data_IF_246123253313
#
_entry.id   IF_246123253313
#
_cell.length_a   1.000
_cell.length_b   1.000
_cell.length_c   1.000
_cell.angle_alpha   90.00
_cell.angle_beta   90.00
_cell.angle_gamma   90.00
#
_symmetry.space_group_name_H-M   'P 1'
#
loop_
_entity.id
_entity.type
_entity.pdbx_description
1 polymer ?
#
# COMPACT_ATOMS: atom_id res chain seq x y z
N UNK A 1 23.39 -4.19 -15.19
CA UNK A 1 23.15 -4.56 -13.78
C UNK A 1 24.27 -5.85 -13.44
N UNK A 2 24.22 -7.02 -14.09
CA UNK A 2 25.13 -7.99 -13.78
C UNK A 2 26.01 -7.76 -12.47
N UNK A 3 26.78 -6.54 -13.28
CA UNK A 3 27.89 -6.31 -11.86
C UNK A 3 27.75 -5.33 -10.36
N UNK A 4 25.86 -5.15 -10.30
CA UNK A 4 25.57 -4.02 -9.16
C UNK A 4 25.29 -5.34 -7.77
N UNK A 5 26.09 -4.46 -7.02
CA UNK A 5 25.88 -5.30 -5.61
C UNK A 5 24.10 -5.06 -5.05
N UNK A 6 23.65 -5.92 -4.66
CA UNK A 6 22.84 -5.94 -4.58
C UNK A 6 22.24 -5.12 -2.61
N UNK A 7 20.90 -4.89 -2.69
CA UNK A 7 20.43 -4.28 -1.46
C UNK A 7 19.36 -4.76 -0.50
N UNK A 8 19.22 -4.45 0.56
CA UNK A 8 18.21 -5.21 1.44
C UNK A 8 17.11 -4.42 1.46
N UNK A 9 16.62 -3.55 0.80
CA UNK A 9 15.48 -2.48 0.43
C UNK A 9 15.23 -2.08 -0.80
N UNK A 10 13.92 -2.03 -1.56
CA UNK A 10 13.95 -1.50 -2.73
C UNK A 10 13.82 0.21 -2.68
N UNK A 11 13.47 1.11 -1.24
CA UNK A 11 13.50 2.48 -1.27
C UNK A 11 14.43 2.59 -0.10
N UNK A 12 15.46 3.50 0.25
CA UNK A 12 16.33 3.80 1.46
C UNK A 12 15.46 4.77 1.70
N UNK A 13 15.28 4.63 3.81
CA UNK A 13 14.99 5.32 4.54
C UNK A 13 15.15 6.70 4.71
N UNK A 14 13.93 7.12 4.49
CA UNK A 14 13.79 8.56 4.56
C UNK A 14 14.27 9.20 2.83
N UNK A 15 14.36 8.46 1.87
CA UNK A 15 14.29 9.41 0.71
C UNK A 15 12.98 9.74 0.25
N UNK A 16 13.52 11.50 -0.28
CA UNK A 16 12.84 12.35 -0.86
C UNK A 16 12.94 12.81 -1.97
N UNK A 17 11.85 12.52 -2.76
CA UNK A 17 12.15 12.85 -4.58
C UNK A 17 11.29 13.91 -4.44
N UNK A 18 11.39 14.82 -5.02
CA UNK A 18 10.86 15.99 -5.60
C UNK A 18 10.81 16.44 -7.46
N UNK A 19 9.75 17.35 -8.07
CA UNK A 19 9.70 17.33 -9.42
C UNK A 19 10.40 18.59 -9.30
N UNK A 20 10.84 19.38 -8.38
CA UNK A 20 11.56 20.46 -8.72
C UNK A 20 13.07 19.93 -8.13
N UNK A 21 13.76 18.92 -8.76
CA UNK A 21 14.70 18.41 -8.22
C UNK A 21 15.84 19.20 -9.39
N UNK A 22 17.07 19.81 -8.62
CA UNK A 22 18.05 20.52 -9.79
C UNK A 22 18.91 20.08 -10.24
N UNK A 23 18.36 18.47 -10.13
CA UNK A 23 19.81 17.44 -10.86
C UNK A 23 19.58 17.01 -12.10
N UNK A 24 20.75 16.92 -12.43
CA UNK A 24 21.06 16.30 -13.92
C UNK A 24 19.78 15.41 -14.52
N UNK A 25 18.77 16.14 -15.66
CA UNK A 25 17.90 15.63 -16.51
C UNK A 25 18.76 14.20 -17.01
N UNK A 26 17.61 12.98 -16.95
CA UNK A 26 17.88 11.51 -17.94
C UNK A 26 17.05 11.63 -18.74
N UNK A 27 17.20 10.54 -19.65
CA UNK A 27 16.49 10.17 -20.43
C UNK A 27 15.10 9.71 -20.47
N UNK A 28 14.21 10.35 -20.64
CA UNK A 28 12.61 10.23 -19.94
C UNK A 28 12.50 8.65 -20.97
N UNK A 29 12.76 8.56 -21.87
CA UNK A 29 12.39 7.14 -22.93
C UNK A 29 12.99 5.82 -21.92
N UNK A 30 14.29 6.06 -21.54
CA UNK A 30 14.62 4.82 -20.57
C UNK A 30 14.36 4.85 -19.30
N UNK A 31 14.01 5.81 -18.87
CA UNK A 31 12.89 5.96 -17.48
C UNK A 31 12.05 5.45 -17.13
N UNK A 32 11.15 5.77 -18.71
CA UNK A 32 9.37 5.37 -18.57
C UNK A 32 10.11 3.81 -19.28
N UNK A 33 10.71 3.03 -19.82
CA UNK A 33 11.23 1.73 -20.00
C UNK A 33 11.16 1.07 -18.65
N UNK A 34 12.13 1.38 -17.90
CA UNK A 34 12.97 1.07 -16.72
C UNK A 34 11.01 0.50 -15.78
N UNK A 35 10.91 1.79 -15.51
CA UNK A 35 9.83 1.93 -14.26
C UNK A 35 8.80 1.18 -14.88
N UNK A 36 8.37 1.34 -16.29
CA UNK A 36 6.99 0.44 -16.87
C UNK A 36 7.75 -1.09 -16.75
N UNK A 37 8.68 -1.93 -16.89
CA UNK A 37 9.13 -3.14 -16.62
C UNK A 37 9.10 -3.47 -15.15
N UNK A 38 9.66 -2.48 -14.03
CA UNK A 38 9.11 -3.03 -13.00
C UNK A 38 7.54 -2.33 -12.36
N UNK A 39 6.78 -1.93 -13.21
CA UNK A 39 5.57 -2.04 -12.54
C UNK A 39 5.08 -3.12 -13.31
N UNK A 40 5.07 -3.79 -13.95
CA UNK A 40 4.94 -5.20 -14.17
C UNK A 40 5.12 -5.97 -13.52
N UNK A 41 6.50 -6.08 -12.46
CA UNK A 41 6.83 -7.18 -11.85
C UNK A 41 6.05 -7.01 -10.09
N UNK A 42 5.21 -6.12 -10.28
CA UNK A 42 4.28 -5.72 -8.66
C UNK A 42 3.23 -6.31 -9.06
N UNK A 43 2.64 -7.18 -9.79
CA UNK A 43 1.64 -8.37 -9.91
C UNK A 43 2.29 -9.48 -9.31
N UNK A 44 3.48 -9.55 -9.06
CA UNK A 44 3.92 -11.30 -8.29
C UNK A 44 4.90 -10.37 -7.30
N UNK A 45 5.25 -9.09 -7.16
CA UNK A 45 6.33 -8.54 -6.37
C UNK A 45 5.61 -7.80 -5.44
N UNK A 46 5.20 -7.26 -4.85
CA UNK A 46 4.23 -6.73 -3.45
C UNK A 46 5.10 -5.64 -3.02
N UNK A 47 5.82 -6.57 -2.75
CA UNK A 47 7.29 -6.08 -1.94
C UNK A 47 8.22 -5.02 -2.58
N UNK A 48 8.04 -3.92 -3.60
CA UNK A 48 8.54 -3.43 -3.97
C UNK A 48 7.62 -2.21 -4.73
N UNK A 49 6.23 -2.94 -4.47
CA UNK A 49 4.77 -1.82 -4.93
C UNK A 49 5.05 -0.35 -4.73
N UNK A 50 5.72 0.21 -3.34
CA UNK A 50 5.66 1.24 -2.79
C UNK A 50 6.92 2.19 -3.97
N UNK A 51 7.87 1.62 -3.69
CA UNK A 51 9.15 2.02 -4.33
C UNK A 51 9.04 2.13 -5.88
N UNK A 52 8.39 1.60 -6.78
CA UNK A 52 7.92 1.59 -8.24
C UNK A 52 6.91 2.92 -7.99
N UNK A 53 5.99 2.66 -7.31
CA UNK A 53 4.75 3.70 -7.03
C UNK A 53 5.43 5.19 -6.84
N UNK A 54 6.35 5.25 -6.20
CA UNK A 54 7.49 6.64 -5.75
C UNK A 54 8.16 7.11 -7.34
N UNK A 55 8.49 6.20 -7.61
CA UNK A 55 9.58 6.73 -8.93
C UNK A 55 8.62 6.89 -10.13
N UNK A 56 7.50 6.09 -10.42
CA UNK A 56 6.56 6.43 -11.55
C UNK A 56 6.19 8.11 -11.42
N UNK A 57 6.30 8.16 -10.47
CA UNK A 57 5.57 10.21 -10.31
C UNK A 57 6.37 11.00 -11.52
N UNK A 58 7.68 10.47 -11.69
CA UNK A 58 8.66 11.50 -12.40
C UNK A 58 9.31 11.12 -13.88
N UNK A 59 8.43 9.88 -14.18
CA UNK A 59 8.61 10.08 -15.44
C UNK A 59 8.33 10.66 -16.37
N UNK A 60 7.75 12.11 -16.44
CA UNK A 60 7.91 12.96 -17.70
C UNK A 60 9.06 13.66 -17.76
N UNK A 61 9.82 13.95 -16.73
CA UNK A 61 10.87 14.48 -16.17
C UNK A 61 12.01 14.05 -15.45
N UNK A 62 12.48 13.11 -15.33
CA UNK A 62 13.11 12.58 -14.63
C UNK A 62 14.56 12.85 -14.13
N UNK A 63 15.19 13.10 -12.86
CA UNK A 63 16.41 13.74 -12.96
C UNK A 63 17.79 12.38 -12.36
N UNK A 64 18.92 12.61 -12.25
CA UNK A 64 19.50 11.21 -11.66
C UNK A 64 19.14 10.95 -10.67
N UNK A 65 18.30 11.60 -9.87
CA UNK A 65 17.86 11.17 -8.14
C UNK A 65 16.93 10.50 -8.16
N UNK A 66 16.04 10.40 -9.67
CA UNK A 66 15.26 9.32 -9.95
C UNK A 66 15.34 8.12 -10.22
N UNK A 67 17.04 8.22 -11.34
CA UNK A 67 17.45 7.43 -12.00
C UNK A 67 18.01 6.18 -10.83
N UNK A 68 18.72 6.75 -10.14
CA UNK A 68 19.68 6.08 -8.74
C UNK A 68 18.52 5.54 -8.26
N UNK A 69 17.27 5.89 -8.02
CA UNK A 69 15.68 5.30 -6.99
C UNK A 69 15.54 4.26 -7.90
N UNK A 70 15.34 4.24 -9.06
CA UNK A 70 14.97 3.17 -9.73
C UNK A 70 15.72 2.01 -9.96
N UNK A 71 17.13 2.89 -10.02
CA UNK A 71 18.44 1.31 -10.48
C UNK A 71 18.70 1.05 -8.89
N UNK A 72 18.05 1.04 -7.54
CA UNK A 72 18.11 0.70 -6.10
C UNK A 72 17.22 -0.52 -6.21
N UNK A 73 15.48 -0.30 -6.91
CA UNK A 73 14.70 -1.42 -6.93
C UNK A 73 15.03 -2.72 -7.47
N UNK A 74 15.95 -2.00 -8.99
CA UNK A 74 16.68 -3.38 -9.46
C UNK A 74 17.96 -3.85 -8.63
N UNK A 75 18.58 -3.56 -7.90
CA UNK A 75 19.52 -3.86 -6.79
C UNK A 75 19.06 -4.94 -5.95
N UNK A 76 17.75 -4.26 -5.44
CA UNK A 76 17.18 -4.91 -4.29
C UNK A 76 16.25 -6.28 -5.08
N UNK A 77 15.80 -6.09 -5.98
CA UNK A 77 15.17 -7.20 -7.57
C UNK A 77 16.59 -8.49 -7.48
N UNK A 78 17.74 -7.84 -7.69
CA UNK A 78 18.92 -8.57 -7.97
C UNK A 78 19.17 -9.64 -6.98
N UNK A 79 19.10 -9.02 -5.63
CA UNK A 79 19.43 -9.99 -4.04
C UNK A 79 18.31 -10.35 -3.51
N UNK A 80 17.02 -10.71 -4.56
CA UNK A 80 15.46 -11.14 -4.24
C UNK A 80 15.08 -11.88 -5.24
N UNK A 81 16.16 -12.27 -6.38
CA UNK A 81 15.59 -13.13 -7.72
C UNK A 81 15.02 -14.69 -7.16
N UNK A 82 14.85 -14.68 -6.47
CA UNK A 82 14.86 -16.35 -5.97
C UNK A 82 13.74 -16.02 -4.68
N UNK A 83 12.89 -14.72 -4.45
CA UNK A 83 11.63 -14.84 -3.83
C UNK A 83 10.39 -14.59 -4.69
N UNK A 84 9.64 -15.11 -3.98
CA UNK A 84 8.24 -14.98 -4.11
C UNK A 84 6.56 -15.37 -3.35
N UNK A 85 5.97 -14.85 -3.70
CA UNK A 85 4.41 -15.46 -3.26
C UNK A 85 4.29 -17.30 -2.86
N UNK A 86 4.35 -17.42 -1.61
CA UNK A 86 4.17 -19.03 -1.55
C UNK A 86 2.59 -19.45 -1.04
N UNK A 87 1.36 -19.61 -1.72
CA UNK A 87 0.40 -19.98 -1.58
C UNK A 87 0.51 -21.67 -1.04
N UNK A 88 -0.07 -21.98 -0.26
CA UNK A 88 -0.25 -22.69 0.85
C UNK A 88 -1.82 -23.57 0.57
N UNK A 89 -2.41 -24.52 0.42
CA UNK A 89 -3.33 -24.80 0.05
C UNK A 89 -4.50 -25.06 1.58
N UNK A 90 -5.60 -24.71 1.66
CA UNK A 90 -5.93 -24.10 2.98
C UNK A 90 -7.53 -24.65 2.65
N UNK A 91 -7.91 -25.33 3.98
CA UNK A 91 -9.73 -25.68 3.68
C UNK A 91 -10.76 -24.73 4.39
N UNK A 92 -10.05 -23.88 5.21
CA UNK A 92 -10.61 -22.67 5.61
C UNK A 92 -10.20 -21.37 5.46
N UNK A 93 -10.61 -20.48 4.30
CA UNK A 93 -9.85 -19.18 4.31
C UNK A 93 -10.98 -18.08 4.64
N UNK A 94 -10.55 -17.60 5.30
CA UNK A 94 -11.24 -15.99 5.56
C UNK A 94 -10.55 -14.79 5.10
N UNK A 95 -11.50 -13.94 4.57
CA UNK A 95 -11.20 -12.66 3.81
C UNK A 95 -10.60 -11.58 5.13
N UNK A 96 -9.19 -11.22 5.07
CA UNK A 96 -8.88 -10.30 5.79
C UNK A 96 -7.96 -8.97 5.14
N UNK A 97 -8.37 -7.68 5.55
CA UNK A 97 -7.69 -6.82 4.50
C UNK A 97 -6.77 -5.98 6.11
N UNK A 98 -5.99 -5.83 5.66
CA UNK A 98 -5.44 -4.23 6.05
C UNK A 98 -5.33 -3.46 5.29
N UNK A 99 -5.21 -2.17 6.37
CA UNK A 99 -5.21 -0.72 5.43
C UNK A 99 -4.09 0.56 6.22
N UNK A 100 -3.46 1.34 6.00
CA UNK A 100 -2.51 2.02 6.15
C UNK A 100 -2.74 3.23 5.59
N UNK A 101 -2.10 4.62 5.96
CA UNK A 101 -1.78 5.76 5.19
C UNK A 101 -0.75 6.57 5.52
N UNK A 102 0.49 6.93 4.51
CA UNK A 102 0.85 7.80 5.17
C UNK A 102 0.48 9.12 5.38
N UNK A 103 1.13 10.06 6.04
CA UNK A 103 0.44 11.95 5.96
C UNK A 103 1.28 12.62 5.20
N UNK A 104 0.51 13.23 4.10
CA UNK A 104 1.10 14.34 3.29
C UNK A 104 2.38 13.53 3.27
N UNK A 105 3.17 12.73 3.26
CA UNK A 105 4.26 11.68 2.57
C UNK A 105 4.88 12.35 0.95
N UNK A 106 3.95 12.73 0.28
CA UNK A 106 4.04 13.57 -1.40
C UNK A 106 4.74 15.30 -0.84
N UNK A 107 6.18 15.11 -0.80
CA UNK A 107 6.83 16.61 -1.05
C UNK A 107 6.01 17.57 -1.62
N UNK A 108 6.40 17.38 -3.50
CA UNK A 108 5.42 17.84 -4.53
C UNK A 108 4.08 18.66 -4.10
N UNK A 109 3.17 18.28 -3.57
CA UNK A 109 1.42 18.35 -3.78
C UNK A 109 1.16 17.83 -2.04
N UNK A 110 1.44 17.45 -1.04
CA UNK A 110 1.26 16.78 -0.10
C UNK A 110 0.22 16.25 0.64
N UNK A 111 -0.02 15.75 -0.66
CA UNK A 111 -0.93 14.34 -0.41
C UNK A 111 -0.48 13.15 -0.15
N UNK A 112 -1.13 12.31 0.59
CA UNK A 112 -0.82 10.66 1.21
C UNK A 112 -0.72 9.78 0.01
N UNK A 113 -0.48 8.59 0.43
CA UNK A 113 -0.49 7.32 0.08
C UNK A 113 -0.77 6.98 0.82
N UNK A 114 -2.60 6.24 0.18
CA UNK A 114 -3.04 4.93 0.72
C UNK A 114 -2.34 4.08 0.49
N UNK A 115 -2.45 2.54 1.15
CA UNK A 115 -2.06 1.25 1.33
C UNK A 115 -3.35 0.23 1.38
N UNK A 116 -3.09 -0.67 1.16
CA UNK A 116 -3.84 -1.69 1.62
C UNK A 116 -3.27 -3.74 0.78
N UNK A 117 -3.85 -4.48 1.69
CA UNK A 117 -3.36 -5.61 1.60
C UNK A 117 -4.62 -6.56 1.57
N UNK A 118 -4.93 -7.52 1.09
CA UNK A 118 -6.10 -8.79 1.54
C UNK A 118 -4.68 -9.69 1.59
N UNK A 119 -6.22 -10.44 2.38
CA UNK A 119 -5.03 -12.25 2.60
C UNK A 119 -6.52 -12.97 2.36
N UNK A 120 -6.14 -14.15 1.82
CA UNK A 120 -7.00 -15.25 2.14
C UNK A 120 -5.86 -16.69 2.72
N UNK A 121 -6.06 -16.63 3.85
CA UNK A 121 -4.64 -17.55 4.32
C UNK A 121 -3.83 -16.52 4.90
N UNK A 122 -2.37 -17.24 4.99
CA UNK A 122 -1.08 -16.54 5.54
C UNK A 122 -0.50 -15.74 4.25
N UNK A 123 -0.72 -15.73 3.10
CA UNK A 123 -0.56 -15.24 2.16
C UNK A 123 -1.15 -13.99 1.57
N UNK A 124 -0.37 -13.19 1.02
CA UNK A 124 -1.07 -12.01 0.66
C UNK A 124 -1.14 -11.98 -1.03
N UNK A 125 -2.88 -11.80 -1.37
CA UNK A 125 -2.99 -11.96 -2.62
C UNK A 125 -3.39 -11.32 -3.69
N UNK A 126 -3.77 -9.87 -3.31
CA UNK A 126 -4.31 -8.81 -3.64
C UNK A 126 -4.14 -7.16 -2.46
N UNK A 127 -3.21 -6.62 -3.41
CA UNK A 127 -2.11 -5.44 -2.73
C UNK A 127 -2.75 -4.33 -3.06
N UNK A 128 -2.66 -2.63 -2.79
CA UNK A 128 -2.60 -1.42 -3.53
C UNK A 128 -1.44 -0.28 -2.93
N UNK A 129 -1.46 0.45 -3.21
CA UNK A 129 -0.35 1.44 -3.04
C UNK A 129 -0.62 2.70 -4.02
N UNK A 130 -1.27 4.00 -3.31
CA UNK A 130 -1.94 5.08 -4.19
C UNK A 130 -1.90 5.74 -3.47
N UNK A 131 -1.58 7.12 -4.19
CA UNK A 131 -1.24 9.03 -4.14
C UNK A 131 -3.03 9.10 -4.14
N UNK A 132 -3.18 9.63 -2.64
CA UNK A 132 -4.66 10.15 -2.64
C UNK A 132 -4.94 11.16 -3.65
N UNK A 133 -5.86 11.20 -4.31
CA UNK A 133 -6.62 12.16 -4.97
C UNK A 133 -6.49 13.51 -4.26
N UNK A 134 -6.86 13.63 -3.03
CA UNK A 134 -6.96 14.69 -1.98
C UNK A 134 -6.08 14.71 -0.95
N UNK A 135 -5.83 16.19 -0.52
CA UNK A 135 -4.83 16.27 0.54
C UNK A 135 -5.92 16.53 1.66
N UNK A 136 -5.38 15.47 2.40
CA UNK A 136 -5.84 15.52 3.95
C UNK A 136 -5.56 16.32 4.82
N UNK A 137 -6.40 16.91 6.13
CA UNK A 137 -5.85 17.89 7.20
C UNK A 137 -5.23 17.62 8.29
N UNK A 138 -5.46 16.02 8.44
CA UNK A 138 -4.73 15.45 9.67
C UNK A 138 -4.53 13.94 9.23
N UNK A 139 -3.79 13.45 10.11
CA UNK A 139 -3.40 12.09 9.76
C UNK A 139 -4.70 11.07 9.80
N UNK A 140 -5.88 11.39 11.06
CA UNK A 140 -6.92 10.56 10.82
C UNK A 140 -7.67 10.60 9.72
N UNK A 141 -7.90 11.51 8.86
CA UNK A 141 -8.39 11.63 7.49
C UNK A 141 -7.41 10.82 6.48
N UNK A 142 -6.37 11.03 6.66
CA UNK A 142 -5.81 10.05 5.83
C UNK A 142 -5.97 8.36 6.19
N UNK A 143 -5.86 8.26 7.01
CA UNK A 143 -6.25 6.68 7.88
C UNK A 143 -7.77 6.59 7.14
N UNK A 144 -8.85 7.59 7.45
CA UNK A 144 -10.10 7.15 7.10
C UNK A 144 -10.36 6.92 5.31
N UNK A 145 -9.83 7.97 4.93
CA UNK A 145 -9.55 7.83 3.39
C UNK A 145 -8.88 6.62 2.90
N UNK A 146 -8.07 5.66 3.49
CA UNK A 146 -7.37 4.68 3.41
C UNK A 146 -8.47 3.18 3.89
N UNK A 147 -8.99 3.11 4.61
CA UNK A 147 -10.08 2.60 5.19
C UNK A 147 -11.03 2.01 4.25
N UNK A 148 -11.79 3.54 4.06
CA UNK A 148 -12.99 3.48 2.61
C UNK A 148 -12.74 2.83 1.85
N UNK A 149 -11.34 3.33 0.89
CA UNK A 149 -10.47 2.47 -0.18
C UNK A 149 -10.60 1.12 0.06
N UNK A 150 -10.29 0.59 1.29
CA UNK A 150 -9.87 -0.63 1.88
C UNK A 150 -11.49 -1.82 1.72
N UNK A 151 -12.30 -0.94 2.50
CA UNK A 151 -13.97 -1.34 2.31
C UNK A 151 -14.09 -1.76 0.85
N UNK A 152 -13.91 -0.38 0.10
CA UNK A 152 -14.98 -0.62 -1.38
C UNK A 152 -14.05 -1.75 -2.02
N UNK A 153 -12.95 -2.04 -1.60
CA UNK A 153 -11.82 -3.17 -2.52
C UNK A 153 -12.68 -4.12 -1.97
N UNK A 154 -12.84 -4.37 -0.61
CA UNK A 154 -13.16 -5.41 0.39
C UNK A 154 -14.68 -6.16 -0.24
N UNK A 155 -16.31 -5.20 -0.30
CA UNK A 155 -16.85 -5.52 -1.13
C UNK A 155 -16.78 -6.09 -2.38
N UNK A 156 -16.19 -5.63 -3.06
CA UNK A 156 -15.91 -6.03 -4.49
C UNK A 156 -15.46 -7.20 -4.55
N UNK A 157 -14.28 -7.71 -3.30
CA UNK A 157 -14.08 -8.87 -3.14
C UNK A 157 -14.72 -10.51 -2.59
N UNK A 158 -15.52 -9.79 -2.15
CA UNK A 158 -16.85 -10.53 -1.47
C UNK A 158 -18.12 -11.01 -2.37
N UNK A 159 -18.40 -9.70 -3.52
CA UNK A 159 -19.19 -10.62 -4.43
C UNK A 159 -18.21 -11.60 -5.41
N UNK A 160 -17.09 -10.90 -5.87
CA UNK A 160 -16.29 -12.10 -6.79
C UNK A 160 -15.98 -13.65 -5.97
N UNK A 161 -15.77 -13.49 -4.97
CA UNK A 161 -15.68 -14.85 -3.99
C UNK A 161 -17.16 -15.44 -4.03
N UNK A 162 -17.99 -14.97 -4.05
CA UNK A 162 -19.53 -15.29 -3.86
C UNK A 162 -20.12 -15.97 -5.67
N UNK A 163 -19.61 -15.41 -6.50
CA UNK A 163 -19.80 -15.85 -7.98
C UNK A 163 -18.49 -16.94 -8.08
N UNK A 164 -17.79 -17.44 -7.17
CA UNK A 164 -16.67 -18.27 -7.27
C UNK A 164 -16.71 -19.66 -6.13
N UNK A 165 -18.33 -19.41 -5.44
CA UNK A 165 -18.62 -20.07 -4.87
C UNK A 165 -17.78 -20.31 -3.29
N UNK A 166 -17.70 -19.08 -3.10
CA UNK A 166 -16.49 -19.29 -1.40
C UNK A 166 -16.64 -17.93 -0.61
N UNK A 167 -18.17 -17.60 -0.79
CA UNK A 167 -19.09 -16.88 -0.09
C UNK A 167 -18.24 -16.61 1.43
N UNK A 168 -18.36 -15.41 1.83
CA UNK A 168 -18.06 -15.20 3.33
C UNK A 168 -19.21 -14.51 4.05
N UNK A 169 -19.89 -15.59 5.05
CA UNK A 169 -20.54 -15.42 5.44
C UNK A 169 -20.86 -13.99 6.68
N UNK A 170 -19.16 -14.14 7.43
CA UNK A 170 -18.99 -13.20 8.44
C UNK A 170 -18.60 -11.84 7.43
N UNK A 171 -18.82 -10.87 8.55
CA UNK A 171 -18.33 -9.30 8.06
C UNK A 171 -16.46 -9.80 7.76
N UNK A 172 -15.86 -8.77 6.56
CA UNK A 172 -14.67 -8.70 6.32
C UNK A 172 -14.12 -8.09 7.32
N UNK A 173 -12.94 -8.55 8.15
CA UNK A 173 -12.42 -7.51 9.18
C UNK A 173 -11.42 -7.04 8.17
N UNK A 174 -10.84 -5.56 8.70
CA UNK A 174 -10.18 -4.97 8.21
C UNK A 174 -9.57 -3.93 9.16
N UNK A 175 -7.93 -3.93 9.61
CA UNK A 175 -7.43 -4.01 10.51
C UNK A 175 -6.45 -2.55 10.04
N UNK A 176 -6.80 -1.87 11.52
CA UNK A 176 -6.49 -0.29 10.79
C UNK A 176 -5.56 0.03 12.27
N UNK A 177 -4.37 0.73 12.28
CA UNK A 177 -3.99 1.02 13.66
C UNK A 177 -3.90 2.57 13.66
N UNK A 178 -5.06 3.62 13.18
CA UNK A 178 -5.23 4.84 14.04
C UNK A 178 -6.39 4.35 14.71
N UNK A 179 -6.60 4.37 16.04
CA UNK A 179 -7.68 4.56 16.71
C UNK A 179 -8.64 5.94 16.71
N UNK A 180 -8.06 6.73 16.32
CA UNK A 180 -9.13 8.11 16.33
C UNK A 180 -10.33 7.80 14.87
N UNK A 181 -9.61 7.08 13.66
CA UNK A 181 -10.47 6.86 12.62
C UNK A 181 -10.94 5.78 12.60
N UNK A 182 -11.13 4.72 14.09
CA UNK A 182 -11.42 3.80 14.19
C UNK A 182 -12.62 4.43 14.89
N UNK A 183 -12.81 5.21 15.99
CA UNK A 183 -13.56 5.96 16.88
C UNK A 183 -14.39 6.68 16.30
N UNK A 184 -14.02 7.41 14.99
CA UNK A 184 -14.77 8.14 13.83
C UNK A 184 -15.78 7.42 13.10
N UNK A 185 -14.98 5.86 12.72
CA UNK A 185 -15.94 5.14 12.43
C UNK A 185 -17.21 4.68 13.08
N UNK A 186 -16.95 4.36 14.15
CA UNK A 186 -18.25 3.51 15.35
C UNK A 186 -18.98 4.91 15.56
N UNK A 187 -18.63 6.03 15.93
CA UNK A 187 -19.83 7.56 16.34
C UNK A 187 -20.18 8.54 15.92
N UNK A 188 -21.02 8.72 15.23
CA UNK A 188 -21.51 9.64 14.31
C UNK A 188 -21.74 11.25 14.66
N UNK A 189 -21.13 11.33 15.51
CA UNK A 189 -21.32 13.10 16.44
C UNK A 189 -20.12 13.53 15.60
N UNK A 190 -19.10 13.07 15.53
CA UNK A 190 -17.75 13.95 15.40
C UNK A 190 -17.31 14.51 14.06
N UNK A 191 -18.47 15.05 13.68
CA UNK A 191 -18.76 15.57 12.22
C UNK A 191 -18.39 16.67 11.44
N UNK A 192 -18.02 17.63 12.47
CA UNK A 192 -18.20 19.41 12.29
C UNK A 192 -17.08 19.74 11.53
N UNK A 193 -15.80 18.84 11.20
CA UNK A 193 -14.40 19.27 10.75
C UNK A 193 -14.55 18.85 9.65
N UNK A 194 -14.89 17.94 9.55
CA UNK A 194 -14.47 17.10 7.61
C UNK A 194 -15.21 16.70 7.04
N UNK A 195 -15.84 17.96 6.30
CA UNK A 195 -16.99 18.09 5.40
C UNK A 195 -16.38 17.79 3.92
N UNK A 196 -15.29 17.80 3.64
CA UNK A 196 -14.79 17.44 2.43
C UNK A 196 -14.71 16.05 2.17
N UNK A 197 -14.27 15.24 3.50
CA UNK A 197 -14.94 13.51 3.13
C UNK A 197 -16.08 13.14 3.65
N UNK A 198 -16.77 13.78 3.33
CA UNK A 198 -18.49 13.61 4.11
C UNK A 198 -18.50 12.22 3.63
N UNK A 199 -18.80 12.34 2.31
CA UNK A 199 -19.31 10.93 1.38
C UNK A 199 -18.94 9.17 2.11
N UNK A 200 -17.39 9.55 2.42
CA UNK A 200 -16.59 8.45 2.48
C UNK A 200 -16.93 8.61 3.95
N UNK A 201 -17.48 9.23 4.83
CA UNK A 201 -17.36 8.81 6.16
C UNK A 201 -19.33 8.01 6.21
N UNK A 202 -19.80 8.60 5.85
CA UNK A 202 -21.38 7.77 5.47
C UNK A 202 -21.11 6.72 5.10
N UNK A 203 -20.39 6.30 3.70
CA UNK A 203 -20.01 4.88 2.86
C UNK A 203 -19.53 3.98 3.95
N UNK A 204 -18.36 4.62 4.76
CA UNK A 204 -17.95 3.23 5.76
C UNK A 204 -18.40 2.76 6.79
N UNK A 205 -19.18 3.68 7.22
CA UNK A 205 -20.42 3.44 8.32
C UNK A 205 -21.43 2.82 8.13
N UNK A 206 -21.80 2.92 6.83
CA UNK A 206 -23.37 2.22 6.19
C UNK A 206 -22.48 0.39 6.45
N UNK A 207 -21.17 0.16 5.47
CA UNK A 207 -20.91 -0.83 4.48
C UNK A 207 -20.60 -1.89 6.44
N UNK A 208 -20.55 -0.81 7.68
CA UNK A 208 -20.04 -1.41 9.08
C UNK A 208 -21.48 -1.78 9.55
N UNK A 209 -22.53 -1.25 9.67
CA UNK A 209 -23.68 -1.29 9.93
C UNK A 209 -24.59 -2.48 8.48
N UNK A 210 -24.16 -2.38 8.27
CA UNK A 210 -24.81 -3.51 6.77
C UNK A 210 -23.87 -4.76 7.05
N UNK A 211 -23.11 -4.81 8.56
CA UNK A 211 -21.98 -6.35 8.34
C UNK A 211 -21.39 -6.46 7.15
N UNK A 212 -21.09 -6.10 6.00
CA UNK A 212 -20.07 -6.14 5.02
C UNK A 212 -18.46 -6.01 5.45
N UNK A 213 -18.18 -5.28 6.14
CA UNK A 213 -16.94 -5.31 6.44
C UNK A 213 -16.92 -4.91 8.43
N UNK A 214 -15.58 -4.83 9.23
CA UNK A 214 -15.74 -4.37 10.44
C UNK A 214 -13.92 -4.01 10.19
N UNK A 215 -14.08 -2.49 11.08
CA UNK A 215 -12.85 -2.01 11.22
C UNK A 215 -12.62 -3.18 12.70
N UNK A 216 -10.91 -3.15 12.68
CA UNK A 216 -10.53 -3.21 14.17
C UNK A 216 -9.35 -3.04 14.18
N UNK A 217 -8.89 -2.91 15.39
CA UNK A 217 -7.29 -1.74 15.39
C UNK A 217 -6.46 -2.88 15.65
N UNK A 218 -5.18 -2.69 14.88
CA UNK A 218 -4.15 -3.34 14.81
C UNK A 218 -2.92 -2.46 15.12
N UNK A 219 -1.96 -2.78 16.11
CA UNK A 219 -0.80 -2.05 17.16
C UNK A 219 -0.18 -1.76 15.39
N UNK A 220 0.36 -0.15 15.75
CA UNK A 220 1.48 -0.20 14.39
C UNK A 220 2.81 -0.32 14.25
N UNK A 221 3.20 -1.53 15.14
CA UNK A 221 4.44 -2.64 15.05
C UNK A 221 3.98 -3.79 14.50
N UNK A 222 2.62 -3.99 14.13
CA UNK A 222 2.28 -5.41 13.14
C UNK A 222 1.50 -4.79 12.20
N UNK A 223 1.40 -3.71 11.47
CA UNK A 223 0.75 -3.12 10.34
C UNK A 223 1.67 -2.95 9.33
N UNK A 224 0.91 -4.44 8.51
CA UNK A 224 1.60 -4.54 7.20
C UNK A 224 1.79 -3.68 6.00
N UNK A 225 0.96 -2.81 6.20
CA UNK A 225 0.62 -1.69 5.24
C UNK A 225 1.68 -0.77 5.09
N UNK A 226 2.40 -0.93 6.20
CA UNK A 226 3.69 0.38 6.00
C UNK A 226 4.64 0.00 4.97
N UNK A 227 4.67 -1.07 4.73
CA UNK A 227 5.31 -1.37 3.61
C UNK A 227 4.78 -1.27 2.05
N UNK A 228 3.53 -0.46 1.98
CA UNK A 228 2.61 0.23 0.70
C UNK A 228 2.85 1.18 0.77
N UNK A 229 3.22 1.89 2.39
CA UNK A 229 2.87 3.76 2.57
C UNK A 229 4.08 4.42 2.53
N UNK A 230 5.36 3.79 3.06
CA UNK A 230 6.79 4.40 3.24
C UNK A 230 8.17 3.95 3.49
N UNK A 231 9.30 4.77 2.99
CA UNK A 231 10.19 3.79 3.07
C UNK A 231 10.60 2.94 4.96
N UNK A 232 11.05 1.58 4.67
CA UNK A 232 11.21 1.23 5.86
C UNK A 232 12.83 1.03 6.47
N UNK A 233 13.28 0.86 7.21
CA UNK A 233 14.35 0.36 7.73
C UNK A 233 14.58 -1.19 7.65
N UNK A 234 15.44 -1.87 7.32
CA UNK A 234 15.71 -2.69 6.82
C UNK A 234 14.65 -3.96 7.65
N UNK A 235 15.17 -4.21 8.82
CA UNK A 235 14.85 -4.87 9.81
C UNK A 235 13.04 -4.86 10.02
N UNK A 236 12.55 -3.55 9.63
CA UNK A 236 10.93 -3.73 9.57
C UNK A 236 10.74 -4.10 8.39
N UNK A 237 11.12 -3.92 7.23
CA UNK A 237 10.97 -4.05 5.54
C UNK A 237 10.91 -5.70 5.46
N UNK A 238 12.19 -6.08 6.09
CA UNK A 238 12.50 -7.62 6.28
C UNK A 238 11.09 -8.49 6.82
N UNK A 239 10.70 -8.28 7.73
CA UNK A 239 9.59 -8.60 8.71
C UNK A 239 8.19 -8.39 7.78
N UNK A 240 7.89 -6.90 7.37
CA UNK A 240 6.80 -7.04 7.11
C UNK A 240 6.33 -7.63 5.20
N UNK A 241 8.00 -7.76 4.52
CA UNK A 241 7.98 -8.82 3.23
C UNK A 241 7.50 -9.91 3.49
N UNK A 242 8.12 -10.69 4.33
CA UNK A 242 7.56 -11.95 5.04
C UNK A 242 6.00 -12.35 5.63
N UNK A 243 5.64 -11.25 6.30
CA UNK A 243 4.42 -11.31 6.51
C UNK A 243 3.43 -10.85 5.55
N UNK A 244 3.64 -10.79 4.64
CA UNK A 244 3.24 -10.59 3.10
C UNK A 244 3.22 -11.86 2.49
N UNK A 245 4.13 -12.84 2.86
CA UNK A 245 4.27 -14.19 2.31
C UNK A 245 5.32 -14.60 1.13
N UNK A 246 5.95 -12.99 1.10
CA UNK A 246 6.86 -13.36 0.27
C UNK A 246 8.73 -13.83 0.63
N UNK A 247 8.77 -14.98 0.27
CA UNK A 247 9.54 -15.82 0.93
C UNK A 247 11.02 -16.13 -0.14
N UNK A 248 11.81 -16.70 0.40
CA UNK A 248 12.71 -17.73 -0.50
C UNK A 248 12.48 -18.92 -0.92
N UNK A 249 12.21 -19.09 -2.12
CA UNK A 249 11.63 -20.29 -2.87
C UNK A 249 12.80 -21.54 -2.22
#
# INVERSE_FOLDING_TARGET
MENCNPVSTPAECGLKLSKDDKGEKVNSTEFRSLVGSLRYLTCTRPDILYAVGLVSRYMEAPTMSHWNAANRILRYMKGTIDHGLLYTKLENFKLVGYCDSDWAGDVDDRKSTTGFVFFLGDTAFTWSSKKQVIVTLSTCEAEYVAATSCACHAIWLRKLLKELNMTQEESTEIYVDNKSALALAKNPVFHDRSKHIDTRYHFLRECMEQKEVMLKYVKTEDQIVDIFTKPLKQDVFVKLRMLLGVTTN
#
